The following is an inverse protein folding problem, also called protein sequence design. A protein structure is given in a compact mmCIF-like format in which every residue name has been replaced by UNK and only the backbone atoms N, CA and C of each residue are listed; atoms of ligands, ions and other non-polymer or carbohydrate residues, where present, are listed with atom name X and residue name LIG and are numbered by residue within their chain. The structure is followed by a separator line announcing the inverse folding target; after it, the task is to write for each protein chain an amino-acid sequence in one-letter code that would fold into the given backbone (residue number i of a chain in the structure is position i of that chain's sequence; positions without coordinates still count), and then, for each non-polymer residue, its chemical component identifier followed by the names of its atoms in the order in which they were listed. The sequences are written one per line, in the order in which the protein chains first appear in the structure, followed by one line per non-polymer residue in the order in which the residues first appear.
data_IF_922445678118
#
_entry.id   IF_922445678118
#
_cell.length_a   1.000
_cell.length_b   1.000
_cell.length_c   1.000
_cell.angle_alpha   90.00
_cell.angle_beta   90.00
_cell.angle_gamma   90.00
#
_symmetry.space_group_name_H-M   'P 1'
#
loop_
_entity.id
_entity.type
_entity.pdbx_description
1 polymer ?
#
# COMPACT_ATOMS: atom_id res chain seq x y z
N UNK A 1 2.87 -12.37 -6.46
CA UNK A 1 2.39 -11.49 -5.35
C UNK A 1 0.70 -12.06 -5.65
N UNK A 2 0.01 -11.79 -4.07
CA UNK A 2 -1.63 -11.69 -4.17
C UNK A 2 -1.81 -10.39 -4.75
N UNK A 3 -3.23 -10.27 -4.45
CA UNK A 3 -3.91 -9.01 -4.58
C UNK A 3 -3.28 -7.43 -3.71
N UNK A 4 -3.20 -6.13 -4.21
CA UNK A 4 -2.92 -5.16 -3.61
C UNK A 4 -4.21 -5.28 -2.55
N UNK A 5 -3.95 -5.25 -1.07
CA UNK A 5 -4.89 -4.53 -0.23
C UNK A 5 -5.24 -3.19 -0.62
N UNK A 6 -6.78 -3.03 0.10
CA UNK A 6 -7.21 -1.73 -0.08
C UNK A 6 -6.57 -0.50 0.52
N UNK A 7 -6.46 0.61 -0.20
CA UNK A 7 -5.68 1.83 0.03
C UNK A 7 -6.27 1.80 1.61
N UNK A 8 -5.25 1.99 2.86
CA UNK A 8 -5.28 2.91 3.58
C UNK A 8 -6.15 4.35 4.15
N UNK A 9 -6.74 4.62 4.81
CA UNK A 9 -6.98 6.19 4.96
C UNK A 9 -5.73 6.85 4.74
N UNK A 10 -6.09 8.51 4.39
CA UNK A 10 -5.12 9.40 4.39
C UNK A 10 -4.55 9.52 6.00
N UNK A 11 -3.08 9.67 5.86
CA UNK A 11 -2.51 10.27 7.34
C UNK A 11 -3.03 11.37 7.79
N UNK A 12 -3.84 12.65 6.81
CA UNK A 12 -4.41 13.45 6.99
C UNK A 12 -5.70 13.45 6.75
N UNK A 13 -6.46 14.74 6.74
CA UNK A 13 -8.16 14.50 6.42
C UNK A 13 -7.81 16.58 5.64
N UNK A 14 -6.99 16.77 5.26
CA UNK A 14 -6.73 17.91 4.83
C UNK A 14 -5.14 18.19 4.79
N UNK A 15 -4.61 18.64 3.48
CA UNK A 15 -3.71 19.60 3.16
C UNK A 15 -2.70 18.52 2.05
N UNK A 16 -2.26 18.60 1.20
CA UNK A 16 -1.45 18.16 0.35
C UNK A 16 -0.09 17.40 0.62
N UNK A 17 0.38 17.23 2.09
CA UNK A 17 1.17 16.44 2.35
C UNK A 17 0.56 14.73 2.70
N UNK A 18 -0.71 14.98 2.84
CA UNK A 18 -1.33 13.65 3.21
C UNK A 18 -0.80 12.34 2.34
N UNK A 19 -0.38 11.28 2.93
CA UNK A 19 -0.21 10.18 2.57
C UNK A 19 -1.07 9.10 2.86
N UNK A 20 -1.36 7.98 1.86
CA UNK A 20 -1.79 6.70 2.37
C UNK A 20 -0.66 5.53 1.67
N UNK A 21 -1.48 4.32 2.76
CA UNK A 21 -0.12 3.10 1.86
C UNK A 21 -0.89 1.80 1.53
N UNK A 22 -0.47 0.92 1.03
CA UNK A 22 -1.42 -0.49 0.85
C UNK A 22 -0.54 -1.24 0.89
N UNK A 23 -0.70 -2.29 1.48
CA UNK A 23 0.13 -3.96 1.38
C UNK A 23 -0.50 -4.99 0.59
N UNK A 24 0.25 -5.95 -0.05
CA UNK A 24 0.05 -7.36 -0.50
C UNK A 24 0.85 -8.05 -0.14
N UNK A 25 0.36 -8.99 -0.18
CA UNK A 25 1.34 -10.70 -0.03
C UNK A 25 1.72 -11.60 -0.78
N UNK A 26 2.91 -12.02 -0.81
CA UNK A 26 3.47 -13.44 -1.61
C UNK A 26 2.53 -14.70 -1.08
N UNK A 27 1.33 -14.94 -1.55
CA UNK A 27 -0.01 -15.69 -1.38
C UNK A 27 -0.57 -16.17 -2.54
N UNK A 28 -0.19 -15.65 -3.41
CA UNK A 28 -1.00 -16.44 -4.80
C UNK A 28 -0.09 -16.28 -6.09
N UNK A 29 0.54 -17.59 -6.03
CA UNK A 29 0.88 -18.60 -4.98
C UNK A 29 1.39 -18.50 -4.34
N UNK A 30 0.78 -18.85 -3.16
CA UNK A 30 2.26 -18.94 -1.83
C UNK A 30 3.11 -20.14 -1.94
N UNK A 31 4.75 -18.90 -1.62
CA UNK A 31 5.99 -20.04 -2.02
C UNK A 31 5.97 -21.56 -1.12
N UNK A 32 6.19 -22.41 -2.28
CA UNK A 32 6.12 -23.86 -1.22
C UNK A 32 7.62 -24.23 -1.18
N UNK A 33 7.72 -25.35 -0.15
CA UNK A 33 8.97 -25.64 0.44
C UNK A 33 9.84 -25.15 -0.10
N UNK A 34 9.89 -24.00 0.76
CA UNK A 34 11.32 -22.74 1.00
C UNK A 34 11.46 -22.09 -0.58
N UNK A 35 10.80 -22.19 -1.55
CA UNK A 35 10.87 -21.00 -2.65
C UNK A 35 11.11 -19.48 -2.48
N UNK A 36 11.54 -19.54 -3.66
CA UNK A 36 12.32 -17.66 -3.34
C UNK A 36 10.61 -16.94 -2.71
N UNK A 37 10.53 -15.81 -1.81
CA UNK A 37 9.92 -14.92 -1.55
C UNK A 37 9.67 -14.20 -2.75
N UNK A 38 8.65 -13.30 -3.11
CA UNK A 38 8.09 -12.53 -4.24
C UNK A 38 9.28 -11.42 -4.13
N UNK A 39 9.90 -11.04 -5.33
CA UNK A 39 10.53 -9.68 -5.59
C UNK A 39 9.52 -8.67 -5.49
N UNK A 40 10.60 -7.57 -4.62
CA UNK A 40 9.96 -6.20 -4.61
C UNK A 40 9.05 -5.99 -3.39
N UNK A 41 8.71 -5.01 -3.39
CA UNK A 41 7.94 -4.16 -2.06
C UNK A 41 6.94 -5.12 -1.89
N UNK A 42 6.62 -5.22 -0.72
CA UNK A 42 5.01 -5.73 0.02
C UNK A 42 4.16 -4.52 0.28
N UNK A 43 4.89 -3.34 0.41
CA UNK A 43 4.02 -2.20 0.73
C UNK A 43 4.34 -0.88 -0.72
N UNK A 44 3.30 -0.11 -0.69
CA UNK A 44 3.74 0.79 -1.48
C UNK A 44 2.80 2.22 -0.80
N UNK A 45 3.60 3.24 -1.06
CA UNK A 45 2.77 4.93 -0.23
C UNK A 45 2.86 5.52 -1.44
N UNK A 46 1.88 6.73 -1.61
CA UNK A 46 1.18 7.44 -2.54
C UNK A 46 1.11 8.72 -1.31
N UNK A 47 0.56 9.86 -2.14
CA UNK A 47 -0.24 10.98 -1.93
C UNK A 47 -1.44 10.99 -1.76
N UNK A 48 -1.95 11.24 -1.27
CA UNK A 48 -3.64 11.73 -1.45
C UNK A 48 -4.08 12.85 -2.29
N UNK A 49 -4.59 12.63 -3.17
CA UNK A 49 -5.02 13.86 -4.22
C UNK A 49 -6.24 14.35 -4.42
N UNK A 50 -6.99 13.68 -3.24
CA UNK A 50 -8.11 14.69 -3.34
C UNK A 50 -8.43 15.24 -1.50
N UNK A 51 -7.81 15.86 -1.04
CA UNK A 51 -7.82 16.33 0.27
C UNK A 51 -8.39 18.18 0.09
N UNK A 52 -8.70 18.55 1.19
CA UNK A 52 -9.14 19.91 1.29
C UNK A 52 -7.74 20.64 2.03
N UNK A 53 -6.98 21.95 1.47
CA UNK A 53 -6.10 22.46 1.75
C UNK A 53 -6.56 23.09 3.67
N UNK A 54 -5.35 22.25 4.38
CA UNK A 54 -6.13 22.66 5.73
C UNK A 54 -6.02 24.56 6.56
N UNK A 55 -7.07 25.09 6.61
CA UNK A 55 -7.03 26.37 6.72
C UNK A 55 -7.22 26.44 8.21
#
# INVERSE_FOLDING_TARGET
WGSWKPWSACTATCGKNSTKYTTRRCDSPAPLYGGNGCGGLAFNVTNCIELPDCS
#
